data_IF_650038998460
#
_entry.id   IF_650038998460
#
_cell.length_a   1.000
_cell.length_b   1.000
_cell.length_c   1.000
_cell.angle_alpha   90.00
_cell.angle_beta   90.00
_cell.angle_gamma   90.00
#
_symmetry.space_group_name_H-M   'P 1'
#
loop_
_entity.id
_entity.type
_entity.pdbx_description
1 polymer ?
#
# COMPACT_ATOMS: atom_id res chain seq x y z
N UNK A 1 4.98 -32.98 4.78
CA UNK A 1 4.50 -32.54 3.68
C UNK A 1 5.25 -31.65 2.99
N UNK A 2 6.15 -32.26 2.03
CA UNK A 2 7.01 -31.67 1.35
C UNK A 2 6.48 -30.37 0.02
N UNK A 3 8.03 -29.92 -0.79
CA UNK A 3 7.13 -29.12 -1.98
C UNK A 3 6.41 -30.02 -3.03
N UNK A 4 5.15 -30.20 -3.66
CA UNK A 4 5.00 -30.64 -5.00
C UNK A 4 5.32 -30.06 -6.11
N UNK A 5 5.93 -30.20 -7.16
CA UNK A 5 6.67 -29.64 -8.08
C UNK A 5 5.62 -30.13 -9.52
N UNK A 6 4.24 -29.26 -9.66
CA UNK A 6 3.51 -30.05 -10.70
C UNK A 6 4.53 -29.28 -11.99
N UNK A 7 4.71 -29.64 -13.15
CA UNK A 7 4.59 -29.24 -14.44
C UNK A 7 3.25 -29.43 -14.93
N UNK A 8 3.31 -27.91 -15.32
CA UNK A 8 1.99 -27.82 -16.65
C UNK A 8 2.22 -28.68 -17.89
N UNK A 9 1.08 -29.75 -17.67
CA UNK A 9 1.27 -30.57 -18.67
C UNK A 9 1.03 -30.03 -19.73
N UNK A 10 0.39 -28.36 -20.27
CA UNK A 10 -0.01 -28.08 -21.64
C UNK A 10 1.93 -27.45 -21.81
N UNK A 11 2.71 -27.16 -21.11
CA UNK A 11 3.94 -27.06 -21.79
C UNK A 11 4.04 -25.61 -21.28
N UNK A 12 4.63 -24.76 -22.12
CA UNK A 12 4.78 -22.96 -21.84
C UNK A 12 3.42 -22.57 -22.22
N UNK A 13 2.88 -21.85 -21.46
CA UNK A 13 1.79 -20.97 -21.73
C UNK A 13 2.40 -19.66 -22.39
N UNK A 14 1.83 -19.44 -23.41
CA UNK A 14 1.83 -18.14 -24.20
C UNK A 14 0.42 -17.13 -23.96
N UNK A 15 0.59 -16.21 -22.71
CA UNK A 15 -0.80 -15.89 -22.90
C UNK A 15 -1.28 -14.85 -24.61
N UNK A 16 -2.42 -14.54 -25.13
CA UNK A 16 -2.39 -14.57 -26.40
C UNK A 16 -2.07 -15.17 -27.53
N UNK A 17 -1.63 -16.29 -27.25
CA UNK A 17 -0.85 -16.79 -28.43
C UNK A 17 -1.69 -16.82 -29.70
N UNK A 18 -2.49 -17.11 -30.03
CA UNK A 18 -3.68 -17.25 -31.44
C UNK A 18 -3.91 -15.30 -31.54
N UNK A 19 -3.83 -14.49 -31.21
CA UNK A 19 -3.51 -13.10 -31.24
C UNK A 19 -2.10 -12.59 -31.71
N UNK A 20 -1.31 -13.10 -31.25
CA UNK A 20 -0.36 -13.23 -31.37
C UNK A 20 0.49 -13.77 -32.98
N UNK A 21 -0.47 -15.38 -33.13
CA UNK A 21 0.11 -15.60 -34.55
C UNK A 21 -0.60 -15.35 -35.50
N UNK A 22 -1.94 -14.57 -35.58
CA UNK A 22 -2.73 -14.04 -36.44
C UNK A 22 -3.45 -12.81 -35.68
N UNK A 23 -3.47 -11.66 -35.57
CA UNK A 23 -4.13 -10.66 -35.48
C UNK A 23 -5.11 -10.27 -35.60
N UNK A 24 -5.60 -10.13 -36.89
CA UNK A 24 -6.73 -9.94 -38.15
C UNK A 24 -7.94 -11.26 -37.85
N UNK A 25 -7.06 -12.38 -37.86
CA UNK A 25 -8.18 -13.75 -37.35
C UNK A 25 -8.62 -13.87 -35.80
N UNK A 26 -7.96 -13.42 -34.79
CA UNK A 26 -7.82 -13.30 -33.28
C UNK A 26 -8.40 -11.77 -32.47
N UNK A 27 -8.70 -10.34 -32.84
CA UNK A 27 -8.40 -9.82 -32.51
C UNK A 27 -8.74 -9.04 -30.95
N UNK A 28 -8.00 -8.89 -30.17
CA UNK A 28 -8.28 -8.46 -28.70
C UNK A 28 -9.77 -7.62 -28.73
N UNK A 29 -10.44 -7.92 -27.50
CA UNK A 29 -11.72 -7.32 -27.14
C UNK A 29 -11.48 -5.55 -26.92
N UNK A 30 -10.29 -5.15 -27.29
CA UNK A 30 -10.17 -3.81 -27.22
C UNK A 30 -10.97 -2.79 -28.27
N UNK A 31 -11.13 -1.53 -28.65
CA UNK A 31 -11.89 -0.55 -29.50
C UNK A 31 -11.39 -0.96 -30.93
N UNK A 32 -9.75 -1.21 -30.80
CA UNK A 32 -9.19 -1.32 -31.63
C UNK A 32 -8.82 -2.44 -32.24
N UNK A 33 -9.46 -3.56 -31.94
CA UNK A 33 -8.86 -5.23 -31.60
C UNK A 33 -7.55 -5.33 -31.52
N UNK A 34 -6.43 -4.57 -31.12
CA UNK A 34 -4.85 -4.47 -30.56
C UNK A 34 -4.80 -4.43 -29.08
N UNK A 35 -3.47 -4.69 -28.75
CA UNK A 35 -3.27 -4.35 -27.70
C UNK A 35 -2.86 -2.54 -27.73
N UNK A 36 -3.79 -2.16 -26.61
CA UNK A 36 -3.35 -0.45 -26.76
C UNK A 36 -2.41 0.39 -25.97
N UNK A 37 -1.66 0.79 -26.67
CA UNK A 37 -0.47 1.53 -25.89
C UNK A 37 -1.63 2.90 -25.76
N UNK A 38 -2.10 3.46 -26.38
CA UNK A 38 -2.82 4.94 -26.85
C UNK A 38 -4.38 4.13 -26.47
N UNK A 39 -5.29 4.50 -25.37
CA UNK A 39 -6.58 4.05 -25.38
C UNK A 39 -7.23 5.09 -25.27
N UNK A 40 -8.10 5.27 -26.40
CA UNK A 40 -8.68 6.27 -26.97
C UNK A 40 -10.17 6.36 -25.82
N UNK A 41 -10.60 5.25 -25.36
CA UNK A 41 -11.82 5.09 -24.55
C UNK A 41 -11.03 6.21 -23.29
N UNK A 42 -9.59 5.97 -23.09
CA UNK A 42 -9.19 6.67 -21.79
C UNK A 42 -9.32 8.40 -22.07
N UNK A 43 -8.55 8.98 -23.56
CA UNK A 43 -9.02 10.00 -23.80
C UNK A 43 -10.03 9.92 -23.52
N UNK A 44 -11.10 10.09 -23.98
CA UNK A 44 -13.08 10.40 -24.37
C UNK A 44 -13.00 10.47 -22.87
N UNK A 45 -12.53 9.71 -21.51
CA UNK A 45 -12.82 9.86 -20.13
C UNK A 45 -12.51 11.16 -19.88
N UNK A 46 -10.67 11.45 -20.16
CA UNK A 46 -10.03 12.39 -19.47
C UNK A 46 -10.83 14.03 -20.02
N UNK A 47 -11.10 13.45 -21.43
CA UNK A 47 -11.87 15.01 -22.22
C UNK A 47 -13.16 15.37 -21.30
N UNK A 48 -14.40 14.45 -20.90
CA UNK A 48 -15.56 14.39 -20.49
C UNK A 48 -15.55 14.36 -19.02
N UNK A 49 -14.77 13.69 -18.18
CA UNK A 49 -15.18 13.26 -16.83
C UNK A 49 -14.52 14.85 -15.97
N UNK A 50 -15.40 15.61 -15.04
CA UNK A 50 -14.98 16.35 -14.07
C UNK A 50 -13.80 15.65 -13.04
N UNK A 51 -12.92 16.06 -13.28
CA UNK A 51 -11.74 15.31 -12.00
C UNK A 51 -11.14 16.26 -10.72
N UNK A 52 -11.03 15.78 -9.86
CA UNK A 52 -10.41 16.61 -8.72
C UNK A 52 -9.29 17.50 -9.55
N UNK A 53 -8.33 18.48 -8.73
CA UNK A 53 -7.43 18.98 -8.66
C UNK A 53 -6.12 18.12 -9.18
N UNK A 54 -5.78 17.07 -7.93
CA UNK A 54 -4.80 16.26 -8.26
C UNK A 54 -5.02 14.85 -9.25
N UNK A 55 -6.63 14.84 -9.64
CA UNK A 55 -6.46 13.36 -10.17
C UNK A 55 -6.06 13.40 -11.65
N UNK A 56 -5.72 12.43 -12.58
CA UNK A 56 -5.21 12.49 -13.64
C UNK A 56 -5.82 10.81 -14.24
N UNK A 57 -6.27 11.08 -15.33
CA UNK A 57 -6.95 10.27 -16.15
C UNK A 57 -5.93 10.29 -17.53
N UNK A 58 -5.21 9.85 -18.03
CA UNK A 58 -4.17 9.46 -19.29
C UNK A 58 -4.58 8.59 -20.48
N UNK A 59 -4.81 8.83 -21.33
CA UNK A 59 -4.92 7.68 -22.45
C UNK A 59 -3.60 6.87 -22.76
N UNK A 60 -2.25 7.49 -22.20
CA UNK A 60 -1.08 6.73 -21.97
C UNK A 60 -0.72 6.83 -20.78
N UNK A 61 0.02 6.01 -20.66
CA UNK A 61 1.02 5.80 -19.26
C UNK A 61 1.96 6.98 -19.49
N UNK A 62 1.38 7.78 -18.07
CA UNK A 62 2.26 9.20 -17.16
C UNK A 62 2.55 9.11 -16.26
N UNK A 63 3.84 9.95 -15.58
CA UNK A 63 4.34 9.72 -14.06
C UNK A 63 2.70 10.98 -13.82
N UNK A 64 2.15 10.27 -12.44
CA UNK A 64 1.12 11.41 -11.70
C UNK A 64 1.60 11.66 -10.63
N UNK A 65 1.87 12.72 -10.25
CA UNK A 65 1.74 12.83 -8.39
C UNK A 65 0.25 12.94 -8.22
N UNK A 66 0.32 12.39 -6.41
CA UNK A 66 -1.01 12.44 -6.24
C UNK A 66 -0.66 12.67 -4.88
N UNK A 67 -1.98 12.99 -4.02
CA UNK A 67 -2.12 13.48 -2.65
C UNK A 67 -1.24 12.66 -1.83
N UNK A 68 -0.43 14.06 -0.65
CA UNK A 68 0.19 12.75 0.16
C UNK A 68 1.47 11.90 -0.42
N UNK A 69 1.73 12.67 -1.32
CA UNK A 69 3.01 11.72 -2.38
C UNK A 69 4.45 12.43 -2.01
N UNK A 70 5.61 12.32 -2.87
CA UNK A 70 6.99 12.23 -2.62
C UNK A 70 7.14 13.98 -2.55
N UNK A 71 6.27 15.08 -3.63
CA UNK A 71 5.83 16.45 -3.66
C UNK A 71 4.94 17.17 -2.73
N UNK A 72 4.30 16.21 -1.78
CA UNK A 72 3.38 16.86 -1.15
C UNK A 72 3.45 17.56 -0.14
N UNK A 73 3.65 19.46 -0.17
CA UNK A 73 3.79 19.84 0.82
C UNK A 73 3.38 19.29 2.37
N UNK A 74 2.22 18.40 2.39
CA UNK A 74 2.26 18.05 3.99
C UNK A 74 3.16 17.16 4.51
N UNK A 75 4.50 16.91 3.35
CA UNK A 75 6.11 16.08 4.40
C UNK A 75 6.32 16.88 5.31
N UNK A 76 6.17 18.39 5.24
CA UNK A 76 6.76 18.98 6.14
C UNK A 76 6.53 18.67 7.74
N UNK A 77 4.92 18.12 7.53
CA UNK A 77 4.63 17.76 9.43
C UNK A 77 4.75 16.36 9.05
N UNK A 78 4.62 15.25 8.06
CA UNK A 78 4.36 14.14 8.01
C UNK A 78 5.77 13.44 7.01
N UNK A 79 6.74 13.45 7.67
CA UNK A 79 7.66 13.50 6.69
C UNK A 79 8.15 12.14 6.24
N UNK A 80 7.16 10.82 6.82
CA UNK A 80 7.56 9.35 6.41
C UNK A 80 6.73 8.54 5.95
N UNK A 81 6.75 8.04 4.56
CA UNK A 81 6.10 7.38 3.51
C UNK A 81 5.50 6.06 4.11
N UNK A 82 3.90 6.01 4.53
CA UNK A 82 3.52 4.45 5.07
C UNK A 82 3.48 3.60 4.37
N UNK A 83 3.68 2.71 4.13
CA UNK A 83 3.05 1.33 2.93
C UNK A 83 2.44 -0.02 4.46
N UNK A 84 1.48 -0.16 4.18
CA UNK A 84 1.08 -1.80 4.29
C UNK A 84 1.33 -2.41 4.09
N UNK A 85 1.64 -3.68 4.23
CA UNK A 85 2.10 -5.15 3.74
C UNK A 85 1.47 -6.01 4.22
N UNK A 86 0.70 -7.51 3.65
CA UNK A 86 0.49 -8.74 4.24
C UNK A 86 1.75 -9.00 4.84
N UNK A 87 0.89 -9.54 6.13
CA UNK A 87 1.80 -9.74 7.52
C UNK A 87 2.19 -11.31 7.58
N UNK A 88 3.39 -11.60 7.91
CA UNK A 88 3.62 -13.56 8.16
C UNK A 88 3.04 -14.05 8.67
N UNK A 89 2.73 -13.51 10.10
CA UNK A 89 1.80 -14.20 11.10
C UNK A 89 0.43 -14.31 10.80
N UNK A 90 -0.46 -13.67 9.94
CA UNK A 90 -2.03 -13.77 9.42
C UNK A 90 -2.10 -13.90 8.62
N UNK A 91 -3.24 -13.91 7.99
CA UNK A 91 -4.19 -13.74 6.39
C UNK A 91 -5.00 -13.06 6.54
N UNK A 92 -4.83 -11.85 6.26
CA UNK A 92 -5.19 -10.11 6.32
C UNK A 92 -5.53 -10.28 8.13
N UNK A 93 -6.58 -10.12 8.50
CA UNK A 93 -6.96 -10.03 10.19
C UNK A 93 -7.01 -11.87 10.57
N UNK A 94 -7.36 -12.51 10.04
CA UNK A 94 -7.64 -13.87 10.35
C UNK A 94 -6.34 -15.00 10.90
N UNK A 95 -6.35 -15.26 11.91
CA UNK A 95 -5.32 -15.71 13.15
C UNK A 95 -4.29 -14.39 14.00
N UNK A 96 -4.95 -13.35 13.76
CA UNK A 96 -4.38 -12.19 14.31
C UNK A 96 -5.07 -12.35 16.19
N UNK A 97 -5.74 -13.49 16.48
CA UNK A 97 -5.89 -13.61 18.19
C UNK A 97 -4.86 -14.76 18.22
N UNK A 98 -4.08 -15.93 17.46
CA UNK A 98 -3.34 -16.71 18.20
C UNK A 98 -1.69 -15.53 18.38
N UNK A 99 -1.56 -16.32 19.84
CA UNK A 99 -0.60 -16.35 20.83
C UNK A 99 0.76 -16.73 20.53
N UNK A 100 1.11 -17.85 19.93
CA UNK A 100 1.53 -18.20 19.25
C UNK A 100 2.73 -17.43 18.15
N UNK A 101 1.47 -16.97 17.30
CA UNK A 101 1.94 -16.41 15.63
C UNK A 101 1.96 -14.90 16.12
N UNK A 102 1.52 -14.33 16.94
CA UNK A 102 2.03 -13.03 17.69
C UNK A 102 3.27 -13.20 18.31
N UNK A 103 3.52 -13.84 19.07
CA UNK A 103 4.88 -14.03 19.74
C UNK A 103 5.93 -14.07 18.83
N UNK A 104 5.67 -15.57 17.18
CA UNK A 104 6.90 -15.48 16.68
C UNK A 104 6.96 -14.28 15.32
N UNK A 105 5.53 -13.69 15.42
CA UNK A 105 6.30 -12.33 14.43
C UNK A 105 5.14 -10.82 15.07
N UNK A 106 5.72 -10.25 15.94
CA UNK A 106 5.44 -9.50 16.55
C UNK A 106 4.81 -8.33 15.60
N UNK A 107 3.47 -7.52 16.03
CA UNK A 107 2.89 -6.24 15.28
C UNK A 107 4.28 -5.25 15.71
N UNK A 108 5.36 -4.44 14.53
CA UNK A 108 5.97 -3.09 14.89
C UNK A 108 5.86 -2.66 13.63
N UNK A 109 6.06 -1.41 13.83
CA UNK A 109 6.33 -0.36 12.72
C UNK A 109 7.95 -0.56 12.26
N UNK A 110 8.30 -0.69 10.78
CA UNK A 110 9.06 -0.67 10.13
C UNK A 110 9.70 0.97 9.79
N UNK A 111 10.99 0.94 10.74
CA UNK A 111 12.00 2.58 10.33
C UNK A 111 13.35 2.30 10.25
N UNK A 112 13.67 2.73 9.25
CA UNK A 112 15.32 3.02 8.40
C UNK A 112 16.18 3.73 9.69
N UNK A 113 17.35 2.90 9.99
CA UNK A 113 18.57 3.06 11.24
C UNK A 113 18.99 4.98 11.40
N UNK A 114 18.52 5.44 9.98
CA UNK A 114 18.79 6.86 10.28
C UNK A 114 17.89 7.79 10.25
N UNK A 115 16.65 6.98 9.77
CA UNK A 115 15.65 7.99 10.17
C UNK A 115 15.49 7.87 11.86
N UNK A 116 14.99 6.09 12.56
CA UNK A 116 14.63 6.27 13.68
C UNK A 116 16.04 6.96 14.58
N UNK A 117 17.55 7.00 14.45
CA UNK A 117 18.48 7.95 15.18
C UNK A 117 18.23 9.36 15.22
N UNK A 118 17.46 9.99 14.17
CA UNK A 118 17.11 11.34 14.34
C UNK A 118 15.81 11.83 15.31
N UNK A 119 15.13 10.55 15.39
CA UNK A 119 14.09 10.66 16.44
C UNK A 119 14.45 10.03 17.55
N UNK A 120 15.85 9.61 17.77
CA UNK A 120 16.13 8.96 19.39
C UNK A 120 15.48 7.60 19.58
N UNK A 121 14.87 6.96 18.53
CA UNK A 121 14.07 5.78 18.54
C UNK A 121 15.52 4.70 18.15
N UNK A 122 15.04 3.68 19.74
CA UNK A 122 16.05 1.96 19.50
C UNK A 122 15.03 0.99 18.79
N UNK A 123 15.78 -0.30 18.62
CA UNK A 123 15.03 -1.32 18.32
C UNK A 123 13.96 -1.74 19.49
N UNK A 124 12.56 -2.10 19.32
CA UNK A 124 11.73 -2.51 20.27
C UNK A 124 11.15 -1.19 21.60
N UNK A 125 11.70 0.15 21.64
CA UNK A 125 10.89 1.15 21.35
C UNK A 125 9.90 1.22 21.42
N UNK A 126 8.29 2.00 22.49
CA UNK A 126 7.20 2.05 21.72
C UNK A 126 7.58 3.05 21.12
N UNK A 127 6.77 3.82 20.38
CA UNK A 127 6.55 4.81 19.16
C UNK A 127 4.76 4.48 19.36
N UNK A 128 4.41 5.95 18.96
CA UNK A 128 3.28 6.80 18.03
C UNK A 128 3.48 6.89 16.79
N UNK A 129 3.04 6.28 16.22
CA UNK A 129 2.59 6.51 14.24
C UNK A 129 1.39 7.45 14.09
N UNK A 130 0.96 8.57 13.61
CA UNK A 130 0.38 9.60 13.44
C UNK A 130 0.34 10.17 12.51
N UNK A 131 -1.10 10.40 12.15
CA UNK A 131 -0.57 11.94 11.18
C UNK A 131 -2.10 12.44 11.92
N UNK A 132 -2.93 13.21 10.71
CA UNK A 132 -4.40 14.28 10.92
C UNK A 132 -5.56 13.17 11.47
N UNK A 133 -5.26 12.01 10.91
CA UNK A 133 -6.30 11.21 10.96
C UNK A 133 -6.74 9.92 12.08
N UNK A 134 -5.36 9.91 12.71
CA UNK A 134 -5.44 9.07 14.18
C UNK A 134 -3.91 8.83 14.48
N UNK A 135 -4.28 7.92 15.63
CA UNK A 135 -2.87 7.52 15.95
C UNK A 135 -2.93 5.82 16.73
N UNK A 136 -1.55 5.49 16.12
CA UNK A 136 -1.54 3.97 16.50
C UNK A 136 -0.04 4.24 17.39
N UNK A 137 0.13 3.34 18.25
CA UNK A 137 1.04 2.57 19.10
C UNK A 137 1.38 1.61 19.03
N UNK A 138 2.86 1.47 19.17
CA UNK A 138 3.14 0.13 18.49
C UNK A 138 4.84 0.01 18.99
N UNK A 139 5.49 -1.25 19.18
CA UNK A 139 7.26 -1.56 19.01
C UNK A 139 7.53 -0.56 17.71
N UNK A 140 8.77 -0.48 17.65
CA UNK A 140 9.38 -0.10 16.45
C UNK A 140 10.66 -0.77 16.42
N UNK A 141 10.67 -1.37 14.94
CA UNK A 141 11.29 -2.40 14.23
C UNK A 141 12.82 -1.61 13.16
N UNK A 142 13.41 -1.38 13.97
CA UNK A 142 14.97 -0.44 13.42
C UNK A 142 15.36 -1.63 12.76
N UNK A 143 15.55 -0.87 11.33
CA UNK A 143 15.91 -1.75 10.29
C UNK A 143 16.35 -1.78 9.29
N UNK A 144 17.83 -2.18 8.33
CA UNK A 144 18.33 -1.18 7.27
C UNK A 144 17.63 -1.99 5.76
N UNK A 145 16.43 -2.86 6.09
CA UNK A 145 15.37 -3.04 5.15
C UNK A 145 14.49 -2.99 4.80
N UNK A 146 14.62 -1.26 5.22
CA UNK A 146 13.35 -0.43 4.84
C UNK A 146 14.28 0.96 3.87
N UNK A 147 13.83 1.93 2.80
CA UNK A 147 14.24 3.28 2.49
C UNK A 147 14.46 4.58 3.42
N UNK A 148 15.08 4.83 3.84
CA UNK A 148 14.94 6.15 4.39
C UNK A 148 13.70 7.14 3.90
N UNK A 149 12.75 7.53 5.06
CA UNK A 149 12.12 8.25 4.80
C UNK A 149 10.98 7.53 4.55
N UNK A 150 10.78 6.22 4.37
CA UNK A 150 10.13 5.27 4.51
C UNK A 150 9.40 4.40 5.71
N UNK A 151 8.53 4.50 6.18
CA UNK A 151 8.31 3.68 6.60
C UNK A 151 7.24 2.20 6.72
N UNK A 152 7.06 1.11 7.32
CA UNK A 152 5.77 -0.04 6.70
C UNK A 152 5.15 -0.50 8.07
N UNK A 153 4.40 -0.79 7.90
CA UNK A 153 3.41 -1.85 8.94
C UNK A 153 2.69 -2.92 8.18
N UNK A 154 2.50 -3.89 9.13
CA UNK A 154 2.09 -5.25 8.70
C UNK A 154 0.11 -4.73 8.33
N UNK A 155 -0.66 -5.01 7.62
CA UNK A 155 -1.60 -5.28 7.61
C UNK A 155 -2.58 -5.97 8.42
N UNK A 156 -3.30 -6.24 8.81
CA UNK A 156 -4.56 -7.03 9.15
C UNK A 156 -4.47 -7.18 10.87
N UNK A 157 -3.62 -6.59 11.44
CA UNK A 157 -3.34 -5.87 13.14
C UNK A 157 -5.40 -5.81 13.69
N UNK A 158 -5.77 -6.25 14.77
CA UNK A 158 -6.86 -6.07 15.14
C UNK A 158 -6.92 -4.53 15.94
N UNK A 159 -8.00 -3.75 15.62
CA UNK A 159 -8.12 -2.36 16.24
C UNK A 159 -8.57 -2.45 17.50
N UNK A 160 -7.65 -1.75 18.36
CA UNK A 160 -7.87 -1.72 19.72
C UNK A 160 -7.80 -0.27 20.34
N UNK A 161 -9.45 0.38 19.98
CA UNK A 161 -8.89 1.47 20.87
C UNK A 161 -9.83 1.66 21.19
N UNK A 162 -10.27 3.24 22.15
CA UNK A 162 -11.55 3.37 23.06
C UNK A 162 -11.81 4.30 22.29
N UNK A 163 -13.22 3.80 21.63
CA UNK A 163 -13.45 5.05 20.74
C UNK A 163 -14.30 6.40 21.00
N UNK A 164 -14.72 6.36 22.53
CA UNK A 164 -15.19 7.12 23.56
C UNK A 164 -14.54 7.83 24.14
N UNK A 165 -13.53 7.36 24.09
CA UNK A 165 -12.25 7.89 24.96
C UNK A 165 -11.30 8.66 24.28
N UNK A 166 -9.68 8.10 24.46
CA UNK A 166 -8.33 8.97 23.74
C UNK A 166 -8.57 8.32 22.48
N UNK A 167 -9.51 7.56 21.58
CA UNK A 167 -9.01 6.72 20.05
C UNK A 167 -7.82 6.38 20.19
N UNK A 168 -7.15 5.81 20.53
CA UNK A 168 -5.26 5.82 20.30
C UNK A 168 -5.69 4.44 20.26
N UNK A 169 -5.05 4.11 18.86
CA UNK A 169 -5.12 1.95 18.51
C UNK A 169 -3.78 1.55 19.22
N UNK A 170 -4.02 1.09 20.38
CA UNK A 170 -2.73 0.29 20.02
C UNK A 170 -3.03 -1.54 20.31
N UNK A 171 -3.86 -1.59 18.84
CA UNK A 171 -3.61 -2.80 18.31
C UNK A 171 -2.72 -2.60 17.14
N UNK A 172 -2.07 -1.31 16.27
CA UNK A 172 -1.14 -1.69 15.68
C UNK A 172 -1.55 -1.42 14.30
N UNK A 173 -3.24 -1.48 13.87
CA UNK A 173 -4.34 -0.99 12.49
C UNK A 173 -3.62 -0.38 11.99
N UNK A 174 -2.84 -0.30 10.66
CA UNK A 174 -2.72 0.66 9.37
C UNK A 174 -3.72 1.40 9.21
N UNK A 175 -4.90 0.75 8.91
CA UNK A 175 -6.12 1.87 8.49
C UNK A 175 -6.62 2.66 9.29
N UNK A 176 -6.16 3.34 10.59
CA UNK A 176 -6.43 4.05 11.24
C UNK A 176 -5.54 5.23 10.89
N UNK A 177 -4.12 5.28 10.02
CA UNK A 177 -3.64 6.22 9.41
C UNK A 177 -4.46 6.37 7.91
N UNK A 178 -5.07 5.57 7.40
CA UNK A 178 -5.29 5.48 5.98
C UNK A 178 -6.42 6.43 5.34
N UNK A 179 -6.70 6.79 4.68
CA UNK A 179 -7.90 7.39 3.28
C UNK A 179 -8.71 6.33 3.07
N UNK A 180 -9.78 6.61 2.97
CA UNK A 180 -11.03 6.28 1.65
C UNK A 180 -11.15 7.02 0.71
N UNK A 181 -9.86 7.75 0.08
CA UNK A 181 -10.26 8.76 -1.16
C UNK A 181 -9.55 7.49 -2.35
N UNK A 182 -11.11 7.18 -3.33
CA UNK A 182 -11.21 6.20 -4.33
C UNK A 182 -10.10 6.91 -5.44
N UNK A 183 -9.56 5.85 -6.24
CA UNK A 183 -8.78 6.45 -7.58
C UNK A 183 -9.81 7.12 -8.34
N UNK A 184 -9.13 7.98 -9.55
CA UNK A 184 -10.57 9.05 -10.38
C UNK A 184 -11.08 7.83 -11.33
N UNK A 185 -10.48 6.53 -12.01
CA UNK A 185 -11.12 5.07 -12.90
C UNK A 185 -11.71 4.29 -12.28
N UNK A 186 -10.92 3.81 -11.18
CA UNK A 186 -11.72 2.26 -10.79
C UNK A 186 -12.19 2.43 -10.14
N UNK A 187 -12.34 3.48 -9.30
CA UNK A 187 -12.31 3.69 -7.68
C UNK A 187 -11.91 2.96 -6.98
N UNK A 188 -10.95 2.22 -6.77
CA UNK A 188 -9.99 1.94 -5.62
C UNK A 188 -9.63 2.71 -5.16
N UNK A 189 -9.10 1.85 -3.48
CA UNK A 189 -8.72 2.33 -2.57
C UNK A 189 -6.76 2.85 -2.29
N UNK A 190 -6.72 3.65 -1.93
CA UNK A 190 -5.08 4.23 -2.12
C UNK A 190 -4.29 3.80 -0.70
N UNK A 191 -4.60 3.04 -0.35
CA UNK A 191 -4.07 2.65 0.88
C UNK A 191 -2.38 2.20 1.45
N UNK A 192 -1.68 2.38 0.13
CA UNK A 192 -0.26 2.83 0.74
C UNK A 192 0.29 4.46 0.18
N UNK A 193 -0.69 5.42 0.28
CA UNK A 193 -0.36 6.96 -0.04
C UNK A 193 -0.57 7.59 1.18
N UNK A 194 0.05 7.07 2.38
CA UNK A 194 0.04 7.78 3.78
C UNK A 194 1.43 8.77 3.92
N UNK A 195 1.01 9.56 4.52
CA UNK A 195 2.23 10.84 4.97
C UNK A 195 1.92 10.23 6.72
N UNK A 196 3.26 9.98 7.33
CA UNK A 196 2.70 9.85 9.17
C UNK A 196 3.98 10.51 9.56
N UNK A 197 4.20 10.53 10.63
CA UNK A 197 5.02 11.14 11.63
C UNK A 197 5.45 10.10 12.82
N UNK A 198 6.66 9.51 13.14
CA UNK A 198 6.87 8.57 14.53
C UNK A 198 7.79 8.61 15.39
N UNK A 199 7.28 8.90 16.77
CA UNK A 199 8.31 9.59 17.49
C UNK A 199 8.39 8.56 19.31
N UNK A 200 8.85 8.81 19.84
CA UNK A 200 9.73 7.73 21.03
C UNK A 200 8.26 8.19 21.79
N UNK A 201 7.49 7.47 22.30
CA UNK A 201 7.02 7.82 23.73
C UNK A 201 7.85 7.26 24.86
#
# INVERSE_FOLDING_TARGET
MGIYKRKDPNGHFVAYKAFRDDPEANPLKTPSGKIEIYSSKLAEIARTWELEKDEVISPLPVYASTFEGWDSPERSAFPLQLFGFHYKSRTHSTYGNIDVLKAACRQEVWINPIDAQKRGIANGDMVRVFNHRGEVRLPAKVTPRILPGVSAMGQGAWHEANMSGDKIDHGGCVNTLTTLRPSPLAKGNPQHTNLVEIEKI
#
